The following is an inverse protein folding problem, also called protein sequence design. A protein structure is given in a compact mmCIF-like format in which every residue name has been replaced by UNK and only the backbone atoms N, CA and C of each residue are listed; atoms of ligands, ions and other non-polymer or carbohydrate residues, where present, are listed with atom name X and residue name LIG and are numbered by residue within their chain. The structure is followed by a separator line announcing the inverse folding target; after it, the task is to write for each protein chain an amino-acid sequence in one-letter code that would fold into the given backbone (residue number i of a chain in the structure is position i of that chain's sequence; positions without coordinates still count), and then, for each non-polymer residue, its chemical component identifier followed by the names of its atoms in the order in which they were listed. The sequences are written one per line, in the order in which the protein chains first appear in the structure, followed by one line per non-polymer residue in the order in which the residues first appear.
data_IF_859534139288
#
_entry.id   IF_859534139288
#
_cell.length_a   1.000
_cell.length_b   1.000
_cell.length_c   1.000
_cell.angle_alpha   90.00
_cell.angle_beta   90.00
_cell.angle_gamma   90.00
#
_symmetry.space_group_name_H-M   'P 1'
#
loop_
_entity.id
_entity.type
_entity.pdbx_description
1 polymer ?
#
# COMPACT_ATOMS: atom_id res chain seq x y z
N UNK A 1 -6.92 2.17 -0.45
CA UNK A 1 -6.85 2.10 -2.09
C UNK A 1 -5.50 3.54 -2.61
N UNK A 2 -4.50 3.23 -1.79
CA UNK A 2 -3.53 4.83 -2.63
C UNK A 2 -3.29 4.19 -4.23
N UNK A 3 -4.14 5.23 -4.83
CA UNK A 3 -3.73 5.65 -6.14
C UNK A 3 -1.95 6.07 -5.98
N UNK A 4 -1.58 5.57 -6.06
CA UNK A 4 0.26 6.43 -6.25
C UNK A 4 0.15 7.47 -7.58
N UNK A 5 0.16 8.64 -6.56
CA UNK A 5 0.35 9.89 -7.40
C UNK A 5 1.89 9.93 -7.51
N UNK A 6 2.23 9.30 -8.56
CA UNK A 6 4.07 9.07 -8.86
C UNK A 6 4.44 10.46 -9.15
N UNK A 7 4.67 11.14 -7.94
CA UNK A 7 5.61 12.06 -8.18
C UNK A 7 6.60 11.99 -9.48
N UNK A 8 5.89 12.11 -11.03
CA UNK A 8 6.82 12.16 -12.31
C UNK A 8 7.07 13.58 -12.23
N UNK A 9 8.58 13.51 -12.22
CA UNK A 9 9.15 14.20 -12.46
C UNK A 9 8.94 14.74 -13.77
N UNK A 10 8.97 16.00 -14.60
CA UNK A 10 9.00 16.88 -15.31
C UNK A 10 9.98 16.17 -16.58
N UNK A 11 10.54 15.16 -16.29
CA UNK A 11 11.05 14.93 -17.50
C UNK A 11 10.30 15.15 -18.83
N UNK A 12 11.47 15.91 -19.72
CA UNK A 12 11.10 15.78 -20.74
C UNK A 12 10.86 14.93 -21.77
N UNK A 13 9.67 14.91 -22.72
CA UNK A 13 9.34 13.74 -23.67
C UNK A 13 10.28 12.95 -24.07
N UNK A 14 10.58 12.23 -23.00
CA UNK A 14 11.20 11.24 -22.97
C UNK A 14 10.13 9.87 -23.96
N UNK A 15 10.53 9.39 -24.93
CA UNK A 15 9.23 8.37 -25.86
C UNK A 15 9.32 7.40 -24.82
N UNK A 16 8.34 7.46 -24.08
CA UNK A 16 8.44 6.56 -23.08
C UNK A 16 7.91 5.69 -24.01
N UNK A 17 8.41 3.88 -23.81
CA UNK A 17 8.35 2.69 -24.64
C UNK A 17 6.57 2.71 -24.83
N UNK A 18 5.99 1.88 -25.96
CA UNK A 18 4.35 1.93 -25.85
C UNK A 18 4.05 1.03 -24.93
N UNK A 19 4.84 -0.12 -24.36
CA UNK A 19 4.48 -0.99 -23.44
C UNK A 19 5.81 -1.28 -22.55
N UNK A 20 4.92 -1.02 -21.27
CA UNK A 20 6.10 -1.37 -20.07
C UNK A 20 5.48 -2.15 -19.25
N UNK A 21 6.11 -2.53 -18.36
CA UNK A 21 5.62 -3.83 -17.59
C UNK A 21 6.69 -4.57 -15.96
N UNK A 22 6.43 -4.57 -15.31
CA UNK A 22 7.27 -5.24 -14.36
C UNK A 22 6.40 -6.46 -13.34
N UNK A 23 7.37 -7.23 -12.36
CA UNK A 23 6.51 -8.45 -11.79
C UNK A 23 8.16 -8.85 -10.92
N UNK A 24 7.55 -9.03 -10.11
CA UNK A 24 9.17 -9.46 -8.93
C UNK A 24 8.24 -10.67 -7.85
N UNK A 25 9.18 -10.99 -6.42
CA UNK A 25 9.05 -11.60 -5.68
C UNK A 25 9.48 -11.02 -4.22
N UNK A 26 8.24 -11.10 -3.23
CA UNK A 26 8.38 -10.55 -2.10
C UNK A 26 8.25 -11.97 -0.97
N UNK A 27 9.57 -12.12 0.03
CA UNK A 27 9.22 -12.58 1.09
C UNK A 27 8.79 -11.98 2.22
N UNK A 28 7.64 -12.07 3.12
CA UNK A 28 7.92 -11.41 4.46
C UNK A 28 7.64 -12.34 5.49
N UNK A 29 8.47 -12.11 6.48
CA UNK A 29 7.85 -12.84 7.56
C UNK A 29 8.56 -12.13 9.12
N UNK A 30 7.09 -12.35 9.93
CA UNK A 30 6.90 -11.67 11.43
C UNK A 30 6.73 -12.59 12.50
N UNK A 31 7.72 -13.01 13.27
CA UNK A 31 7.79 -13.81 14.41
C UNK A 31 7.62 -13.21 15.74
N UNK A 32 6.69 -13.56 16.40
CA UNK A 32 6.11 -13.26 17.65
C UNK A 32 7.02 -13.98 19.01
N UNK A 33 7.61 -13.31 20.14
CA UNK A 33 8.88 -13.43 21.21
C UNK A 33 7.33 -13.98 22.40
N UNK A 34 6.24 -13.60 22.44
CA UNK A 34 5.86 -14.68 23.61
C UNK A 34 4.27 -15.11 22.40
N UNK A 35 4.61 -16.23 21.64
CA UNK A 35 3.81 -16.91 21.18
C UNK A 35 2.67 -17.52 21.59
N UNK A 36 3.13 -18.33 23.00
CA UNK A 36 2.09 -18.40 23.77
C UNK A 36 1.09 -17.53 23.91
N UNK A 37 1.49 -16.72 24.45
CA UNK A 37 0.70 -15.83 25.43
C UNK A 37 -0.32 -14.63 24.54
N UNK A 38 0.39 -14.58 23.25
CA UNK A 38 -0.39 -13.93 21.79
C UNK A 38 -1.26 -15.14 20.78
N UNK A 39 -1.05 -16.31 21.12
CA UNK A 39 -1.38 -17.46 20.45
C UNK A 39 -1.05 -17.28 18.84
N UNK A 40 -0.04 -16.50 18.12
CA UNK A 40 0.68 -16.23 17.02
C UNK A 40 2.26 -16.47 17.07
N UNK A 41 3.22 -17.16 16.52
CA UNK A 41 4.40 -17.88 16.79
C UNK A 41 4.70 -17.16 15.57
N UNK A 42 4.23 -17.26 14.15
CA UNK A 42 4.50 -16.14 13.28
C UNK A 42 3.62 -16.33 12.10
N UNK A 43 3.99 -15.35 11.13
CA UNK A 43 3.06 -14.78 9.92
C UNK A 43 4.12 -14.82 8.65
N UNK A 44 3.79 -15.12 7.86
CA UNK A 44 4.59 -14.87 6.64
C UNK A 44 3.89 -15.28 5.40
N UNK A 45 4.42 -13.93 4.69
CA UNK A 45 3.90 -13.81 3.34
C UNK A 45 4.50 -13.91 2.44
N UNK A 46 4.48 -14.44 1.01
CA UNK A 46 5.07 -14.38 -0.04
C UNK A 46 4.15 -13.90 -1.08
N UNK A 47 4.89 -13.12 -2.07
CA UNK A 47 4.12 -11.96 -3.01
C UNK A 47 4.40 -12.15 -4.50
N UNK A 48 3.58 -11.91 -5.53
CA UNK A 48 4.01 -12.20 -6.53
C UNK A 48 3.59 -11.33 -7.43
N UNK A 49 3.79 -9.59 -7.15
CA UNK A 49 2.84 -9.16 -7.82
C UNK A 49 3.44 -8.88 -9.83
N UNK A 50 2.56 -8.78 -10.49
CA UNK A 50 2.49 -8.58 -12.17
C UNK A 50 2.15 -7.27 -12.24
N UNK A 51 2.44 -6.37 -13.30
CA UNK A 51 1.84 -5.32 -13.69
C UNK A 51 2.25 -5.00 -15.08
N UNK A 52 1.29 -4.67 -16.25
CA UNK A 52 1.86 -4.32 -17.50
C UNK A 52 1.44 -3.11 -18.17
N UNK A 53 1.42 -2.26 -18.62
CA UNK A 53 0.62 -0.71 -19.19
C UNK A 53 0.74 -0.62 -20.76
N UNK A 54 0.18 -0.34 -21.75
CA UNK A 54 0.32 0.25 -22.86
C UNK A 54 0.01 1.69 -23.04
N UNK A 55 0.91 2.20 -23.70
CA UNK A 55 0.52 3.34 -24.05
C UNK A 55 -0.73 3.77 -25.62
N UNK A 56 -1.83 4.21 -25.77
CA UNK A 56 -2.05 4.43 -26.81
C UNK A 56 -2.23 6.18 -27.38
N UNK A 57 -1.59 6.44 -28.04
CA UNK A 57 -0.61 7.64 -28.50
C UNK A 57 -0.24 8.20 -27.39
N UNK A 58 -0.89 9.82 -27.30
CA UNK A 58 -0.03 10.68 -26.10
C UNK A 58 -1.25 10.60 -25.07
N UNK A 59 -2.53 10.15 -25.05
CA UNK A 59 -3.37 10.96 -24.35
C UNK A 59 -3.71 9.66 -23.01
N UNK A 60 -3.66 8.05 -23.66
CA UNK A 60 -4.73 7.03 -23.45
C UNK A 60 -3.56 6.01 -22.59
N UNK A 61 -3.57 5.63 -21.54
CA UNK A 61 -2.90 4.79 -20.91
C UNK A 61 -3.73 3.35 -20.45
N UNK A 62 -3.33 2.24 -20.24
CA UNK A 62 -4.32 1.58 -20.14
C UNK A 62 -3.08 0.78 -19.17
N UNK A 63 -3.57 0.27 -18.19
CA UNK A 63 -2.40 -0.24 -17.25
C UNK A 63 -3.80 -1.74 -16.40
N UNK A 64 -2.87 -2.76 -15.97
CA UNK A 64 -3.22 -4.11 -15.62
C UNK A 64 -2.34 -4.43 -14.69
N UNK A 65 -2.69 -4.98 -13.38
CA UNK A 65 -2.06 -5.61 -12.06
C UNK A 65 -2.32 -6.47 -11.41
N UNK A 66 -2.04 -7.34 -11.22
CA UNK A 66 -2.58 -7.99 -10.12
C UNK A 66 -1.32 -9.02 -9.44
N UNK A 67 -1.71 -9.23 -7.89
CA UNK A 67 -0.51 -9.94 -7.35
C UNK A 67 -1.13 -11.45 -6.63
N UNK A 68 -0.11 -12.64 -6.98
CA UNK A 68 -0.19 -14.00 -6.37
C UNK A 68 0.46 -13.77 -4.97
N UNK A 69 -0.42 -14.33 -4.06
CA UNK A 69 -0.14 -14.43 -2.55
C UNK A 69 -0.34 -15.47 -1.74
N UNK A 70 0.95 -15.93 -1.44
CA UNK A 70 0.54 -16.77 -0.51
C UNK A 70 0.90 -16.58 1.11
N UNK A 71 0.04 -16.47 2.14
CA UNK A 71 -0.01 -15.83 3.24
C UNK A 71 0.21 -17.35 4.37
N UNK A 72 0.80 -17.64 5.48
CA UNK A 72 0.58 -18.65 6.66
C UNK A 72 0.43 -18.12 7.81
N UNK A 73 -0.21 -18.75 8.57
CA UNK A 73 0.01 -18.20 10.39
C UNK A 73 0.21 -19.44 11.04
N UNK A 74 1.58 -19.18 11.40
CA UNK A 74 1.85 -20.03 12.70
C UNK A 74 1.49 -20.57 14.17
N UNK A 75 0.95 -21.15 14.65
CA UNK A 75 -0.14 -21.12 16.08
C UNK A 75 1.49 -22.23 17.08
N UNK A 76 1.50 -21.73 18.45
CA UNK A 76 2.09 -22.31 19.07
C UNK A 76 1.60 -23.92 19.27
N UNK A 77 2.28 -24.82 19.24
CA UNK A 77 1.71 -26.08 19.18
C UNK A 77 2.12 -26.68 17.62
N UNK A 78 2.52 -25.84 16.52
CA UNK A 78 2.42 -26.18 15.27
C UNK A 78 1.46 -26.51 14.39
N UNK A 79 -0.05 -26.27 14.56
CA UNK A 79 -1.07 -25.79 14.15
C UNK A 79 -0.39 -24.56 13.13
N UNK A 80 -1.12 -24.63 12.02
CA UNK A 80 -0.62 -23.66 10.28
C UNK A 80 -2.12 -23.32 9.68
N UNK A 81 -2.40 -22.05 9.78
CA UNK A 81 -3.20 -21.69 8.67
C UNK A 81 -2.59 -21.03 7.56
N UNK A 82 -3.19 -21.05 6.32
CA UNK A 82 -2.53 -20.93 4.72
C UNK A 82 -3.48 -20.58 3.92
N UNK A 83 -3.54 -19.67 2.97
CA UNK A 83 -4.21 -18.91 2.12
C UNK A 83 -3.24 -18.71 0.95
N UNK A 84 -3.89 -19.17 -0.05
CA UNK A 84 -3.28 -18.68 -1.41
C UNK A 84 -3.81 -18.41 -2.40
N UNK A 85 -3.48 -17.48 -3.52
CA UNK A 85 -4.27 -17.08 -4.32
C UNK A 85 -3.75 -16.08 -5.14
N UNK A 86 -4.75 -15.50 -6.34
CA UNK A 86 -4.64 -14.48 -6.94
C UNK A 86 -5.61 -13.20 -5.82
N UNK A 87 -4.66 -11.50 -5.92
CA UNK A 87 -5.44 -10.79 -5.55
C UNK A 87 -6.67 -10.32 -6.74
N UNK A 88 -7.43 -9.97 -6.18
CA UNK A 88 -8.39 -8.99 -7.51
C UNK A 88 -7.49 -8.42 -8.40
N UNK A 89 -7.61 -8.69 -10.01
CA UNK A 89 -7.10 -8.06 -10.86
C UNK A 89 -7.47 -6.38 -11.16
N UNK A 90 -6.84 -5.49 -11.34
CA UNK A 90 -6.81 -4.14 -11.78
C UNK A 90 -6.61 -3.55 -12.76
N UNK A 91 -7.79 -3.37 -14.01
CA UNK A 91 -7.99 -3.09 -15.09
C UNK A 91 -8.12 -1.38 -14.72
N UNK A 92 -7.22 -0.37 -15.13
CA UNK A 92 -7.20 1.12 -14.88
C UNK A 92 -6.96 1.82 -16.34
N UNK A 93 -7.81 2.52 -16.59
CA UNK A 93 -7.66 3.48 -17.66
C UNK A 93 -7.30 4.43 -17.53
N UNK A 94 -6.39 5.42 -18.44
CA UNK A 94 -6.10 7.12 -17.91
C UNK A 94 -6.08 7.96 -18.96
N UNK A 95 -7.04 8.72 -19.01
CA UNK A 95 -6.69 9.83 -20.37
C UNK A 95 -6.85 11.61 -20.11
N UNK A 96 -5.98 11.34 -20.31
CA UNK A 96 -5.17 13.11 -20.28
C UNK A 96 -6.26 13.52 -21.23
N UNK A 97 -7.27 14.52 -20.46
CA UNK A 97 -8.11 15.42 -21.01
C UNK A 97 -7.14 16.86 -21.35
N UNK A 98 -6.28 17.36 -20.62
CA UNK A 98 -5.88 18.56 -20.78
C UNK A 98 -4.33 18.10 -20.74
N UNK A 99 -3.21 18.01 -21.37
CA UNK A 99 -2.04 17.25 -21.58
C UNK A 99 -1.26 18.43 -19.99
N UNK A 100 -0.46 17.07 -19.26
CA UNK A 100 0.04 17.90 -17.74
C UNK A 100 -0.96 18.39 -16.59
N UNK A 101 -2.33 18.35 -17.01
CA UNK A 101 -3.06 19.06 -16.00
C UNK A 101 -4.28 18.51 -15.09
N UNK A 102 -4.97 17.57 -16.29
CA UNK A 102 -5.57 16.78 -16.22
C UNK A 102 -6.41 15.66 -16.51
N UNK A 103 -6.18 14.77 -15.65
CA UNK A 103 -6.68 13.50 -16.08
C UNK A 103 -7.86 13.03 -15.56
N UNK A 104 -8.43 11.86 -16.91
CA UNK A 104 -9.95 11.25 -16.13
C UNK A 104 -9.22 10.15 -15.98
N UNK A 105 -9.69 9.13 -15.02
CA UNK A 105 -9.51 7.65 -14.79
C UNK A 105 -10.76 6.71 -14.15
N UNK A 106 -10.88 5.72 -15.17
CA UNK A 106 -11.64 4.51 -14.37
C UNK A 106 -10.99 3.34 -14.13
N UNK A 107 -11.18 2.64 -13.51
CA UNK A 107 -11.43 1.43 -12.89
C UNK A 107 -12.37 0.41 -12.46
N UNK A 108 -11.65 -0.65 -13.30
CA UNK A 108 -12.67 -2.33 -12.87
C UNK A 108 -11.51 -2.92 -12.42
N UNK A 109 -11.85 -3.69 -10.91
CA UNK A 109 -11.66 -4.71 -10.22
C UNK A 109 -12.25 -5.98 -10.50
N UNK A 110 -11.36 -6.80 -11.11
CA UNK A 110 -11.97 -8.45 -11.64
C UNK A 110 -11.88 -9.14 -9.95
N UNK A 111 -13.14 -9.83 -9.94
CA UNK A 111 -13.03 -10.82 -8.93
C UNK A 111 -12.27 -12.17 -9.13
N UNK A 112 -11.19 -11.52 -9.30
CA UNK A 112 -9.73 -12.85 -9.14
C UNK A 112 -9.01 -13.30 -7.95
N UNK A 113 -9.34 -12.75 -7.41
CA UNK A 113 -8.78 -12.63 -5.95
C UNK A 113 -9.56 -13.77 -5.02
N UNK A 114 -8.85 -14.12 -4.06
CA UNK A 114 -9.48 -15.10 -2.92
C UNK A 114 -10.33 -14.41 -2.23
N UNK A 115 -12.06 -14.41 -2.10
CA UNK A 115 -12.43 -13.45 -1.60
C UNK A 115 -13.51 -14.42 -0.31
N UNK A 116 -13.25 -15.61 -0.42
CA UNK A 116 -14.19 -16.60 0.47
C UNK A 116 -13.07 -17.48 1.51
N UNK A 117 -13.03 -17.54 2.64
CA UNK A 117 -12.41 -18.06 3.97
C UNK A 117 -12.81 -19.18 4.95
N UNK A 118 -12.31 -20.14 5.40
CA UNK A 118 -12.77 -20.56 6.44
C UNK A 118 -12.56 -19.75 7.29
N UNK A 119 -13.22 -19.96 8.69
CA UNK A 119 -13.09 -19.76 10.11
C UNK A 119 -11.40 -19.47 10.30
N UNK A 120 -10.71 -20.13 10.61
CA UNK A 120 -9.52 -20.72 10.80
C UNK A 120 -8.49 -19.47 9.62
N UNK A 121 -8.89 -18.73 8.94
CA UNK A 121 -8.30 -18.21 7.84
C UNK A 121 -8.74 -16.80 7.99
N UNK A 122 -9.87 -16.71 8.23
CA UNK A 122 -10.19 -15.28 8.38
C UNK A 122 -9.31 -14.40 9.44
N UNK A 123 -8.71 -15.60 10.80
CA UNK A 123 -7.72 -14.48 11.32
C UNK A 123 -6.58 -14.33 10.71
N UNK A 124 -5.99 -15.61 9.67
CA UNK A 124 -4.81 -14.73 8.94
C UNK A 124 -4.89 -13.31 8.14
N UNK A 125 -6.48 -13.40 7.75
CA UNK A 125 -6.45 -12.38 6.47
C UNK A 125 -6.87 -11.41 6.99
N UNK A 126 -7.07 -10.57 8.95
CA UNK A 126 -7.41 -9.74 9.64
C UNK A 126 -5.89 -9.37 9.76
N UNK A 127 -4.96 -10.48 10.36
CA UNK A 127 -3.43 -10.20 10.55
C UNK A 127 -2.76 -9.23 9.21
N UNK A 128 -2.93 -9.54 8.21
CA UNK A 128 -2.12 -9.36 7.13
C UNK A 128 -2.76 -7.97 6.83
N UNK A 129 -4.37 -7.41 6.99
CA UNK A 129 -4.82 -6.38 6.81
C UNK A 129 -4.50 -5.07 8.31
N UNK A 130 -3.42 -5.58 8.93
CA UNK A 130 -2.94 -4.34 10.01
C UNK A 130 -2.32 -3.91 9.77
N UNK A 131 -2.74 -2.52 10.03
CA UNK A 131 -2.03 -1.26 9.90
C UNK A 131 -0.45 -1.29 10.25
N UNK A 132 -0.06 -1.69 11.21
CA UNK A 132 1.11 -1.76 12.00
C UNK A 132 2.38 -2.62 10.97
N UNK A 133 1.96 -3.64 10.73
CA UNK A 133 2.48 -4.81 9.79
C UNK A 133 2.54 -4.34 8.63
N UNK A 134 3.56 -4.23 8.28
CA UNK A 134 3.77 -3.09 6.41
C UNK A 134 4.07 -4.78 5.42
N UNK A 135 2.55 -5.49 5.44
CA UNK A 135 2.45 -6.25 4.58
C UNK A 135 2.14 -5.55 3.14
N UNK A 136 2.41 -6.61 1.74
CA UNK A 136 2.49 -6.20 0.57
C UNK A 136 1.36 -6.03 0.15
N UNK A 137 -0.02 -6.54 0.94
CA UNK A 137 -1.28 -6.56 0.29
C UNK A 137 -1.90 -6.93 1.79
N UNK A 138 -2.96 -6.19 1.65
CA UNK A 138 -4.11 -6.04 2.86
C UNK A 138 -5.34 -7.18 2.77
N UNK A 139 -5.69 -7.97 1.62
CA UNK A 139 -6.29 -8.66 1.69
C UNK A 139 -6.14 -9.32 0.28
N UNK A 140 -6.36 -10.75 -0.03
CA UNK A 140 -6.69 -11.33 -1.23
C UNK A 140 -7.62 -11.33 -2.25
N UNK A 141 -8.58 -10.59 -2.11
CA UNK A 141 -9.80 -10.41 -2.71
C UNK A 141 -11.06 -9.60 -2.02
N UNK A 142 -11.65 -8.95 -2.86
CA UNK A 142 -12.88 -8.34 -2.50
C UNK A 142 -14.01 -8.06 -2.84
N UNK A 143 -13.91 -9.10 -3.90
CA UNK A 143 -15.25 -9.52 -5.06
C UNK A 143 -15.76 -8.25 -5.87
N UNK A 144 -14.25 -7.82 -6.26
CA UNK A 144 -14.51 -6.73 -7.34
C UNK A 144 -14.81 -5.75 -6.70
N UNK A 145 -15.25 -4.95 -8.19
CA UNK A 145 -15.63 -3.61 -8.33
C UNK A 145 -15.27 -3.03 -9.41
N UNK A 146 -15.69 -1.71 -9.56
CA UNK A 146 -16.05 -0.25 -10.44
C UNK A 146 -15.56 0.71 -9.85
N UNK A 147 -14.83 1.76 -10.47
CA UNK A 147 -14.13 3.20 -9.71
C UNK A 147 -14.05 4.01 -10.96
N UNK A 148 -13.75 4.96 -11.00
CA UNK A 148 -13.27 6.72 -11.41
C UNK A 148 -13.00 7.85 -10.67
N UNK A 149 -12.15 8.47 -11.29
CA UNK A 149 -11.78 9.75 -10.49
C UNK A 149 -11.21 10.64 -11.98
N UNK A 150 -11.19 11.83 -11.22
CA UNK A 150 -10.47 13.35 -11.76
C UNK A 150 -9.05 13.51 -10.85
N UNK A 151 -8.13 13.65 -11.68
CA UNK A 151 -7.17 14.28 -11.01
C UNK A 151 -6.38 15.86 -11.92
N UNK A 152 -5.92 16.76 -11.12
CA UNK A 152 -5.45 18.00 -11.89
C UNK A 152 -4.34 18.28 -11.24
N UNK A 153 -3.33 18.44 -11.85
CA UNK A 153 -2.31 19.19 -11.35
C UNK A 153 -2.07 20.51 -12.03
N UNK A 154 -1.15 21.66 -11.22
CA UNK A 154 -0.88 22.83 -12.01
C UNK A 154 0.03 23.24 -11.20
N UNK A 155 1.46 23.72 -11.99
CA UNK A 155 2.51 24.04 -11.40
C UNK A 155 2.91 25.68 -11.53
N UNK A 156 3.37 25.98 -10.88
CA UNK A 156 2.66 27.98 -10.21
C UNK A 156 4.64 28.12 -9.97
N UNK A 157 5.75 28.23 -11.00
CA UNK A 157 6.96 28.82 -10.83
C UNK A 157 8.03 27.53 -10.06
N UNK A 158 8.44 27.53 -9.08
CA UNK A 158 8.91 26.84 -7.95
C UNK A 158 7.94 25.89 -7.08
N UNK A 159 6.84 25.89 -7.30
CA UNK A 159 5.44 24.95 -6.73
C UNK A 159 4.70 24.45 -7.46
N UNK A 160 4.38 23.28 -7.30
CA UNK A 160 3.37 21.99 -7.73
C UNK A 160 1.85 22.05 -7.21
N UNK A 161 0.48 22.40 -7.30
CA UNK A 161 -0.07 22.06 -6.61
C UNK A 161 -0.81 20.74 -7.34
N UNK A 162 -1.55 19.86 -6.63
CA UNK A 162 -2.40 18.88 -7.51
C UNK A 162 -3.57 18.23 -6.51
N UNK A 163 -4.70 17.76 -6.92
CA UNK A 163 -5.66 17.13 -6.24
C UNK A 163 -6.58 16.00 -6.95
N UNK A 164 -7.00 15.65 -6.40
CA UNK A 164 -7.81 14.18 -7.13
C UNK A 164 -9.08 14.03 -6.35
N UNK A 165 -10.33 13.46 -6.95
CA UNK A 165 -11.30 12.92 -6.42
C UNK A 165 -11.45 11.50 -6.92
N UNK A 166 -11.79 10.69 -6.41
CA UNK A 166 -12.44 9.13 -6.74
C UNK A 166 -13.21 8.62 -6.20
N UNK A 167 -14.27 7.50 -6.85
CA UNK A 167 -14.91 7.20 -6.42
C UNK A 167 -15.11 5.92 -6.74
N UNK A 168 -15.37 4.37 -5.94
CA UNK A 168 -14.82 3.35 -5.62
C UNK A 168 -16.41 2.34 -5.21
N UNK A 169 -17.46 1.69 -6.19
CA UNK A 169 -18.30 0.78 -6.05
C UNK A 169 -17.59 -0.53 -5.93
N UNK A 170 -17.41 -1.26 -4.49
CA UNK A 170 -16.94 -2.93 -4.73
C UNK A 170 -17.77 -3.71 -4.88
N UNK A 171 -17.97 -4.97 -5.48
CA UNK A 171 -18.69 -6.15 -5.93
C UNK A 171 -19.26 -6.56 -4.69
N UNK A 172 -19.88 -7.66 -4.77
CA UNK A 172 -20.45 -8.04 -3.34
C UNK A 172 -19.95 -9.62 -3.60
N UNK A 173 -19.56 -10.48 -2.59
CA UNK A 173 -18.50 -11.62 -2.67
C UNK A 173 -19.62 -12.38 -1.13
N UNK A 174 -18.76 -13.50 -0.95
CA UNK A 174 -18.95 -14.32 0.11
C UNK A 174 -17.45 -14.50 0.95
N UNK A 175 -17.86 -14.04 2.35
CA UNK A 175 -16.23 -13.88 2.99
C UNK A 175 -16.19 -15.17 3.53
N UNK A 176 -17.44 -16.18 3.96
CA UNK A 176 -17.05 -17.16 5.09
C UNK A 176 -17.29 -18.38 4.20
N UNK A 177 -16.55 -19.54 4.17
CA UNK A 177 -17.22 -20.50 3.33
C UNK A 177 -18.22 -21.27 4.03
N UNK A 178 -19.13 -21.85 3.57
CA UNK A 178 -20.55 -23.01 3.88
C UNK A 178 -20.90 -21.59 4.42
N UNK A 179 -21.26 -20.71 4.56
CA UNK A 179 -22.16 -19.72 4.99
C UNK A 179 -22.98 -18.88 3.94
N UNK A 180 -24.23 -19.33 3.58
CA UNK A 180 -24.92 -18.46 2.80
C UNK A 180 -25.09 -16.85 2.76
N UNK A 181 -23.56 -15.81 2.80
CA UNK A 181 -23.56 -14.71 3.50
C UNK A 181 -23.29 -13.72 2.20
N UNK A 182 -24.01 -13.07 1.58
CA UNK A 182 -23.40 -11.70 0.87
C UNK A 182 -22.64 -10.81 1.72
N UNK A 183 -22.07 -10.22 1.62
CA UNK A 183 -20.91 -9.46 1.73
C UNK A 183 -20.56 -8.27 0.59
N UNK A 184 -21.30 -6.75 1.10
CA UNK A 184 -21.27 -5.65 0.17
C UNK A 184 -20.16 -4.67 0.94
N UNK A 185 -18.47 -4.69 0.55
CA UNK A 185 -18.09 -3.63 1.43
C UNK A 185 -18.74 -2.19 0.67
N UNK A 186 -18.84 -1.04 1.86
CA UNK A 186 -18.91 0.36 1.34
C UNK A 186 -18.05 0.58 0.24
N UNK A 187 -19.26 1.40 0.00
CA UNK A 187 -18.33 2.50 -1.47
C UNK A 187 -17.74 3.21 -0.80
N UNK A 188 -16.61 3.63 -1.32
CA UNK A 188 -15.30 4.52 -1.11
C UNK A 188 -15.52 5.82 -1.71
N UNK A 189 -15.76 6.93 -1.58
CA UNK A 189 -15.30 8.27 -1.65
C UNK A 189 -12.95 8.60 -1.45
N UNK A 190 -12.69 8.85 -2.42
CA UNK A 190 -11.46 9.53 -2.03
C UNK A 190 -10.62 10.79 -2.74
N UNK A 191 -10.27 11.51 -1.57
CA UNK A 191 -9.96 12.76 -2.09
C UNK A 191 -8.58 13.13 -1.41
N UNK A 192 -8.04 13.70 -2.57
CA UNK A 192 -6.08 13.44 -2.41
C UNK A 192 -5.71 15.06 -2.44
N UNK A 193 -4.88 15.13 -2.15
CA UNK A 193 -3.75 16.67 -2.75
C UNK A 193 -2.72 16.62 -2.15
N UNK A 194 -1.97 17.33 -3.37
CA UNK A 194 -0.22 17.44 -3.20
C UNK A 194 -0.32 19.05 -3.74
N UNK A 195 0.67 19.25 -2.35
CA UNK A 195 1.84 20.32 -2.42
C UNK A 195 3.51 20.02 -2.67
N UNK A 196 4.02 20.33 -3.41
CA UNK A 196 5.19 20.36 -3.78
C UNK A 196 5.85 21.94 -3.70
N UNK A 197 6.96 21.66 -3.35
CA UNK A 197 8.22 22.97 -3.67
C UNK A 197 9.44 22.86 -3.77
N UNK A 198 10.28 23.27 -4.92
CA UNK A 198 11.41 23.21 -5.07
C UNK A 198 12.03 24.37 -4.60
N UNK A 199 12.86 24.26 -3.31
CA UNK A 199 13.82 25.18 -2.85
C UNK A 199 15.15 25.65 -4.02
N UNK A 200 15.75 26.51 -3.85
CA UNK A 200 16.52 27.58 -4.64
C UNK A 200 17.83 26.22 -4.57
N UNK A 201 18.45 25.55 -3.65
CA UNK A 201 19.02 24.23 -3.59
C UNK A 201 18.69 23.03 -4.64
N UNK A 202 17.69 22.91 -4.89
CA UNK A 202 17.14 22.37 -5.98
C UNK A 202 16.61 21.15 -4.95
N UNK A 203 16.83 20.85 -3.39
CA UNK A 203 15.60 20.05 -2.82
C UNK A 203 14.74 20.31 -2.97
N UNK A 204 13.41 19.57 -2.33
CA UNK A 204 12.09 19.35 -3.05
C UNK A 204 11.50 19.03 -1.58
N UNK A 205 10.35 19.46 -0.91
CA UNK A 205 9.65 19.86 -0.12
C UNK A 205 7.91 18.75 -0.46
N UNK A 206 7.67 18.15 -0.24
CA UNK A 206 6.22 17.94 -0.80
C UNK A 206 5.39 17.62 0.80
N UNK A 207 4.11 18.20 0.03
CA UNK A 207 2.77 17.50 1.70
C UNK A 207 2.03 16.83 0.65
N UNK A 208 1.52 15.80 0.83
CA UNK A 208 0.29 14.72 0.27
C UNK A 208 -0.51 14.80 1.63
N UNK A 209 -2.25 14.90 1.22
CA UNK A 209 -2.76 14.04 2.31
C UNK A 209 -3.60 13.22 1.75
N UNK A 210 -4.43 12.37 2.01
CA UNK A 210 -5.50 10.95 1.84
C UNK A 210 -6.17 11.48 2.55
N UNK A 211 -7.39 11.43 2.31
CA UNK A 211 -9.03 11.18 2.89
C UNK A 211 -9.85 10.24 2.08
N UNK A 212 -10.38 9.16 3.06
CA UNK A 212 -11.22 8.33 2.13
C UNK A 212 -12.29 8.18 3.33
N UNK A 213 -13.49 8.30 2.56
CA UNK A 213 -14.69 8.32 3.53
C UNK A 213 -15.72 6.83 3.18
N UNK A 214 -15.76 6.14 3.57
CA UNK A 214 -16.99 4.66 3.28
C UNK A 214 -18.49 4.83 3.47
N UNK A 215 -18.93 3.99 2.84
CA UNK A 215 -20.66 3.93 3.02
C UNK A 215 -20.86 2.69 4.12
N UNK A 216 -21.97 2.70 4.37
CA UNK A 216 -22.36 1.59 5.17
C UNK A 216 -21.78 0.34 4.18
N UNK A 217 -21.67 -0.46 4.86
CA UNK A 217 -20.77 -1.97 4.58
C UNK A 217 -22.50 -3.04 5.05
N UNK A 218 -22.86 -3.74 3.84
CA UNK A 218 -24.32 -4.41 3.54
C UNK A 218 -24.13 -5.94 3.27
N UNK A 219 -24.77 -6.41 4.34
CA UNK A 219 -24.98 -8.20 4.35
C UNK A 219 -26.23 -8.58 4.24
N UNK A 220 -26.35 -8.84 3.22
CA UNK A 220 -27.86 -9.69 2.92
C UNK A 220 -28.58 -8.35 2.26
N UNK A 221 -28.05 -7.08 1.91
CA UNK A 221 -28.93 -6.27 1.82
C UNK A 221 -29.33 -5.26 2.87
N UNK A 222 -28.64 -5.72 4.11
CA UNK A 222 -28.95 -5.01 5.32
C UNK A 222 -27.81 -4.30 5.43
N UNK A 223 -27.52 -3.00 5.72
CA UNK A 223 -26.74 -2.26 6.37
C UNK A 223 -26.03 -3.24 7.88
N UNK A 224 -24.94 -3.07 8.06
CA UNK A 224 -24.47 -3.94 9.33
C UNK A 224 -23.18 -3.38 10.08
N UNK A 225 -22.07 -2.43 9.37
CA UNK A 225 -21.25 -1.99 9.85
C UNK A 225 -20.75 -0.60 8.95
N UNK A 226 -20.42 0.56 9.79
CA UNK A 226 -20.20 1.79 9.20
C UNK A 226 -18.30 1.58 9.08
N UNK A 227 -17.51 1.44 8.28
CA UNK A 227 -16.46 1.52 8.76
C UNK A 227 -15.67 3.36 9.00
N UNK A 228 -15.09 3.60 9.70
CA UNK A 228 -14.74 4.85 9.81
C UNK A 228 -13.50 5.24 9.11
N UNK A 229 -13.74 6.58 8.70
CA UNK A 229 -13.19 7.63 7.67
C UNK A 229 -11.60 7.47 7.41
N UNK A 230 -10.57 7.64 7.08
CA UNK A 230 -9.50 7.08 6.65
C UNK A 230 -8.39 8.67 6.55
N UNK A 231 -7.63 9.43 7.12
CA UNK A 231 -6.78 10.22 6.76
C UNK A 231 -5.67 10.21 6.83
N UNK A 232 -4.77 9.98 5.70
CA UNK A 232 -3.11 9.89 5.39
C UNK A 232 -2.58 11.13 5.05
N UNK A 233 -1.69 11.81 6.40
CA UNK A 233 -0.74 12.95 5.20
C UNK A 233 0.29 12.51 5.85
N UNK A 234 1.31 13.15 4.75
CA UNK A 234 2.70 12.97 4.37
C UNK A 234 3.66 13.99 4.15
N UNK A 235 4.34 14.32 4.54
CA UNK A 235 5.55 15.37 4.73
C UNK A 235 6.65 14.05 3.96
N UNK A 236 7.57 15.04 2.64
CA UNK A 236 8.98 14.59 2.48
C UNK A 236 9.69 15.36 2.22
N UNK A 237 11.17 14.87 2.51
CA UNK A 237 11.75 16.33 1.58
C UNK A 237 12.86 15.57 1.37
N UNK A 238 13.35 15.92 0.06
CA UNK A 238 14.34 15.34 -1.32
C UNK A 238 15.54 15.89 -0.98
N UNK A 239 16.47 15.54 -1.12
CA UNK A 239 17.51 16.48 -1.21
C UNK A 239 18.78 16.04 -1.72
N UNK A 240 19.94 16.79 -2.20
CA UNK A 240 21.40 16.22 -2.93
C UNK A 240 21.98 15.94 -1.71
N UNK A 241 22.82 14.24 -1.97
CA UNK A 241 24.00 13.78 -0.56
C UNK A 241 25.36 13.86 -1.72
N UNK A 242 25.94 14.87 -1.62
CA UNK A 242 27.10 14.75 -2.75
C UNK A 242 27.23 14.61 -4.05
N UNK A 243 28.45 14.32 -4.81
CA UNK A 243 27.97 14.43 -6.28
C UNK A 243 27.19 13.33 -7.46
N UNK A 244 27.02 12.34 -6.49
CA UNK A 244 26.61 11.08 -6.87
C UNK A 244 25.27 10.20 -6.12
N UNK A 245 24.67 11.35 -4.87
CA UNK A 245 24.19 10.82 -4.04
C UNK A 245 23.04 12.01 -3.96
N UNK A 246 21.53 11.37 -3.80
CA UNK A 246 20.59 11.94 -3.42
C UNK A 246 19.58 11.12 -1.90
N UNK A 247 19.28 11.49 -1.03
CA UNK A 247 18.63 11.91 0.42
C UNK A 247 17.32 11.82 0.28
N UNK A 248 16.13 10.57 1.11
CA UNK A 248 15.01 11.48 1.17
C UNK A 248 14.42 10.83 3.12
N UNK A 249 14.55 11.98 3.51
CA UNK A 249 13.19 11.84 4.38
C UNK A 249 11.88 12.34 4.52
N UNK A 250 11.27 11.36 5.33
CA UNK A 250 9.97 11.44 5.33
C UNK A 250 9.23 11.14 7.02
N UNK A 251 8.12 11.38 7.09
CA UNK A 251 7.10 11.86 8.10
C UNK A 251 5.90 11.90 7.73
N UNK A 252 5.27 11.16 8.59
CA UNK A 252 3.58 10.91 8.54
C UNK A 252 2.55 10.43 9.13
N UNK A 253 1.79 10.77 9.27
CA UNK A 253 0.22 10.16 10.46
C UNK A 253 -1.33 9.81 9.22
N UNK A 254 -1.06 8.72 9.77
CA UNK A 254 -2.52 7.93 9.18
C UNK A 254 -3.44 7.34 10.56
N UNK A 255 -4.99 8.09 10.44
CA UNK A 255 -5.67 8.08 11.26
C UNK A 255 -7.03 7.06 10.45
N UNK A 256 -7.28 6.20 11.35
CA UNK A 256 -8.88 5.54 11.34
C UNK A 256 -9.24 5.98 12.42
N UNK A 257 -10.86 6.85 12.14
CA UNK A 257 -12.07 7.43 12.51
C UNK A 257 -12.55 6.01 13.59
N UNK A 258 -13.50 6.10 14.48
CA UNK A 258 -14.04 4.85 14.96
C UNK A 258 -14.86 4.62 13.59
N UNK A 259 -15.19 3.03 14.10
CA UNK A 259 -16.19 2.48 13.10
C UNK A 259 -17.12 1.63 13.96
N UNK A 260 -18.85 1.75 13.71
CA UNK A 260 -19.20 1.16 14.33
C UNK A 260 -20.18 -0.06 13.43
N UNK A 261 -20.80 -1.30 14.33
CA UNK A 261 -21.70 -2.04 14.21
C UNK A 261 -23.16 -0.81 14.56
N UNK A 262 -23.94 -0.56 13.37
CA UNK A 262 -25.01 -0.28 13.12
C UNK A 262 -26.35 -0.72 13.79
N UNK A 263 -26.27 -2.19 14.49
CA UNK A 263 -26.83 -2.62 15.18
C UNK A 263 -27.13 -3.21 16.42
N UNK A 264 -26.05 -2.94 16.98
CA UNK A 264 -24.88 -2.73 18.57
C UNK A 264 -24.04 -1.48 18.97
N UNK A 265 -23.96 -1.75 19.69
CA UNK A 265 -23.19 -0.80 20.42
C UNK A 265 -21.60 -1.11 20.48
N UNK A 266 -21.22 -2.15 19.68
CA UNK A 266 -20.19 -2.41 19.67
C UNK A 266 -19.35 -1.17 18.24
N UNK A 267 -18.31 -1.11 18.80
CA UNK A 267 -17.17 -0.18 17.79
C UNK A 267 -16.07 -0.76 17.67
N UNK A 268 -15.31 -0.38 16.68
CA UNK A 268 -13.95 -0.65 16.56
C UNK A 268 -13.53 0.94 16.90
N UNK A 269 -12.21 1.00 17.68
CA UNK A 269 -11.36 2.02 18.33
C UNK A 269 -10.93 3.28 17.29
N UNK A 270 -11.46 4.37 17.23
CA UNK A 270 -10.39 5.26 16.28
C UNK A 270 -8.63 4.81 17.01
N UNK A 271 -7.86 4.91 15.77
CA UNK A 271 -6.56 5.05 15.98
C UNK A 271 -5.90 5.58 14.81
N UNK A 272 -4.56 5.84 15.47
CA UNK A 272 -3.21 6.64 14.57
C UNK A 272 -2.36 5.63 14.80
N UNK A 273 -1.40 6.16 13.21
CA UNK A 273 -0.12 5.30 12.89
C UNK A 273 0.77 6.57 12.86
N UNK A 274 1.73 6.80 13.52
CA UNK A 274 2.55 7.77 13.04
C UNK A 274 3.49 6.81 12.26
N UNK A 275 4.71 7.29 11.10
CA UNK A 275 5.61 7.00 10.73
C UNK A 275 6.70 8.01 9.97
N UNK A 276 7.69 7.82 10.12
CA UNK A 276 8.89 8.13 9.83
C UNK A 276 10.55 7.65 9.32
N UNK A 277 10.59 8.07 8.45
CA UNK A 277 12.00 7.66 8.00
C UNK A 277 12.83 8.39 7.01
N UNK A 278 14.12 7.64 6.74
CA UNK A 278 15.22 8.26 5.71
C UNK A 278 15.60 7.54 4.88
N UNK A 279 15.98 7.83 3.88
CA UNK A 279 17.05 6.55 2.76
C UNK A 279 17.63 7.59 2.10
N UNK A 280 18.65 6.78 1.39
CA UNK A 280 20.28 7.71 0.60
C UNK A 280 19.63 6.47 -0.83
N UNK A 281 20.05 7.20 -1.22
CA UNK A 281 20.31 6.45 -3.02
C UNK A 281 21.75 7.38 -3.35
N UNK A 282 22.99 6.11 -3.78
CA UNK A 282 24.41 5.99 -4.69
C UNK A 282 24.02 5.15 -5.21
N UNK A 283 25.26 6.01 -6.35
CA UNK A 283 25.66 5.23 -7.60
C UNK A 283 26.86 5.08 -6.74
N UNK A 284 27.07 4.00 -7.76
CA UNK A 284 28.24 2.81 -7.83
C UNK A 284 28.32 1.72 -8.81
N UNK A 285 29.65 2.08 -9.35
CA UNK A 285 29.77 1.28 -10.29
C UNK A 285 28.70 0.72 -11.30
N UNK A 286 27.95 1.88 -11.67
CA UNK A 286 26.54 1.40 -12.61
C UNK A 286 25.38 0.86 -12.08
N UNK A 287 25.58 0.75 -10.34
CA UNK A 287 24.38 0.19 -9.78
C UNK A 287 24.13 1.55 -8.76
N UNK A 288 23.06 1.55 -8.45
CA UNK A 288 22.19 2.56 -7.07
C UNK A 288 21.98 1.66 -5.90
N UNK A 289 22.68 2.04 -4.62
CA UNK A 289 22.68 1.82 -3.53
C UNK A 289 21.70 2.56 -2.92
N UNK A 290 20.76 1.76 -2.16
CA UNK A 290 19.77 2.47 -1.41
C UNK A 290 19.70 2.00 -0.11
N UNK A 291 20.13 2.22 0.96
CA UNK A 291 19.90 2.04 2.29
C UNK A 291 18.42 2.39 2.88
N UNK A 292 17.59 2.61 3.80
CA UNK A 292 16.55 2.96 4.59
C UNK A 292 16.44 2.58 5.92
N UNK A 293 15.80 3.62 6.61
CA UNK A 293 15.66 3.53 7.72
C UNK A 293 14.03 4.18 7.84
N UNK A 294 13.25 3.25 8.57
CA UNK A 294 11.77 3.74 9.63
C UNK A 294 11.96 3.41 10.84
N UNK A 295 10.38 3.90 11.31
CA UNK A 295 10.03 3.80 12.39
C UNK A 295 8.62 3.91 12.58
N UNK A 296 7.62 3.11 12.88
CA UNK A 296 5.78 3.34 12.72
C UNK A 296 5.95 3.25 14.93
N UNK A 297 4.78 4.18 14.88
CA UNK A 297 4.08 3.86 16.24
C UNK A 297 2.94 3.58 16.09
N UNK A 298 1.75 2.59 16.55
CA UNK A 298 0.65 3.19 16.50
C UNK A 298 0.04 3.07 17.90
N UNK A 299 -1.08 4.20 17.84
CA UNK A 299 -1.62 4.47 18.76
C UNK A 299 -3.30 4.73 18.90
N UNK A 300 -4.27 3.91 20.08
CA UNK A 300 -5.72 4.37 19.57
C UNK A 300 -5.68 5.64 20.47
N UNK A 301 -7.04 6.30 20.09
CA UNK A 301 -6.92 8.03 20.54
C UNK A 301 -7.41 7.59 22.11
N UNK A 302 -7.86 7.09 22.74
CA UNK A 302 -7.64 6.83 24.14
C UNK A 302 -5.90 6.86 24.77
N UNK A 303 -5.45 6.75 24.14
CA UNK A 303 -4.14 6.79 24.46
C UNK A 303 -2.73 5.58 24.63
N UNK A 304 -4.10 4.13 24.42
CA UNK A 304 -3.49 2.96 24.48
C UNK A 304 -2.31 2.65 23.34
N UNK A 305 -1.55 2.37 23.87
CA UNK A 305 -0.15 2.26 22.62
C UNK A 305 -0.43 0.55 21.93
N UNK A 306 -0.41 0.49 20.64
CA UNK A 306 -0.91 -0.18 20.13
C UNK A 306 0.62 -1.24 19.24
N UNK A 307 1.80 -0.52 19.46
CA UNK A 307 3.05 -0.93 19.09
C UNK A 307 3.53 0.02 18.58
N UNK A 308 5.10 -0.46 18.81
CA UNK A 308 5.95 -0.16 18.16
C UNK A 308 6.85 -0.49 16.83
N UNK A 309 7.09 -0.36 15.58
CA UNK A 309 8.40 -0.92 15.02
C UNK A 309 9.07 -0.25 14.02
N UNK A 310 10.59 -0.50 14.69
CA UNK A 310 11.75 0.07 14.03
C UNK A 310 12.17 -0.59 12.80
N UNK A 311 12.56 -0.27 11.90
CA UNK A 311 13.09 -0.97 10.68
C UNK A 311 14.85 -0.44 9.53
N UNK A 312 15.36 -1.11 9.15
CA UNK A 312 16.36 -0.70 8.31
C UNK A 312 16.21 -1.85 7.09
N UNK A 313 16.93 -0.57 5.36
CA UNK A 313 16.72 -1.77 4.48
C UNK A 313 17.44 -1.71 3.82
N UNK A 314 18.11 -2.44 2.66
CA UNK A 314 19.05 -1.96 1.18
C UNK A 314 18.15 -2.57 0.71
N UNK A 315 18.26 -1.46 -0.59
CA UNK A 315 18.10 -1.64 -2.18
C UNK A 315 18.95 -1.36 -2.73
N UNK A 316 19.06 -2.60 -4.38
CA UNK A 316 20.13 -2.34 -4.76
C UNK A 316 19.14 -2.34 -6.31
N UNK A 317 19.84 -1.07 -7.41
CA UNK A 317 19.16 -1.59 -8.82
C UNK A 317 20.27 -1.56 -9.61
N UNK A 318 20.27 -2.47 -10.08
CA UNK A 318 21.24 -2.80 -11.28
C UNK A 318 20.57 -3.21 -12.89
N UNK A 319 20.96 -2.16 -13.89
CA UNK A 319 20.78 -1.97 -14.92
C UNK A 319 21.19 -3.67 -15.53
N UNK A 320 20.56 -4.04 -16.00
CA UNK A 320 21.13 -5.79 -16.91
C UNK A 320 20.17 -5.46 -18.58
N UNK A 321 20.64 -4.95 -19.30
CA UNK A 321 20.10 -4.59 -20.57
C UNK A 321 18.99 -3.30 -20.70
N UNK A 322 18.07 -3.98 -21.11
CA UNK A 322 16.83 -3.63 -20.65
C UNK A 322 15.75 -3.39 -19.35
N UNK A 323 16.31 -4.62 -18.80
CA UNK A 323 15.73 -4.90 -18.07
C UNK A 323 16.88 -4.34 -16.57
N UNK A 324 15.92 -3.83 -15.25
CA UNK A 324 16.21 -3.49 -14.04
C UNK A 324 15.76 -4.34 -13.14
N UNK A 325 16.96 -4.83 -12.74
CA UNK A 325 16.83 -5.81 -11.42
C UNK A 325 17.39 -5.17 -9.77
N UNK A 326 16.67 -5.27 -9.37
CA UNK A 326 16.16 -4.26 -7.82
C UNK A 326 15.85 -5.52 -7.00
N UNK A 327 16.71 -6.22 -6.28
CA UNK A 327 17.17 -7.08 -4.99
C UNK A 327 16.44 -5.82 -3.65
N UNK A 328 16.25 -6.64 -2.73
CA UNK A 328 15.93 -5.61 -1.38
C UNK A 328 15.96 -6.78 -0.68
N UNK A 329 16.61 -6.01 1.20
CA UNK A 329 16.20 -7.23 2.25
C UNK A 329 15.71 -5.82 3.14
N UNK A 330 14.97 -6.14 4.10
CA UNK A 330 14.55 -5.04 5.20
C UNK A 330 14.47 -6.16 6.77
N UNK A 331 15.08 -5.18 7.68
CA UNK A 331 15.17 -5.89 8.88
C UNK A 331 13.94 -5.23 10.08
N UNK A 332 13.20 -5.72 10.50
CA UNK A 332 12.50 -4.71 11.38
C UNK A 332 12.57 -5.57 12.62
N UNK A 333 12.17 -4.82 13.81
CA UNK A 333 11.77 -5.02 15.09
C UNK A 333 11.25 -4.36 15.71
N UNK A 334 10.62 -4.73 16.84
CA UNK A 334 9.51 -3.59 18.03
C UNK A 334 8.40 -4.63 18.77
N UNK A 335 7.57 -4.27 19.10
CA UNK A 335 6.74 -4.41 20.53
C UNK A 335 4.98 -4.55 18.68
N UNK A 336 3.94 -5.33 19.45
CA UNK A 336 2.70 -4.98 19.06
C UNK A 336 1.70 -5.87 20.56
N UNK A 337 0.45 -4.65 20.25
CA UNK A 337 -0.55 -5.48 21.39
C UNK A 337 -1.16 -6.29 20.31
N UNK A 338 -1.66 -7.19 20.82
CA UNK A 338 -2.34 -8.47 20.06
C UNK A 338 -3.64 -8.53 20.56
N UNK A 339 -3.72 -7.77 21.73
CA UNK A 339 -5.66 -7.88 22.55
C UNK A 339 -4.62 -6.89 23.44
N UNK A 340 -6.08 -6.70 24.22
CA UNK A 340 -6.07 -5.64 24.95
C UNK A 340 -5.03 -6.60 26.57
N UNK A 341 -3.78 -5.94 27.10
CA UNK A 341 -3.22 -6.10 28.27
C UNK A 341 -1.89 -7.39 27.30
N UNK A 342 -2.27 -7.94 26.24
CA UNK A 342 -1.48 -8.62 25.52
C UNK A 342 -0.70 -8.38 24.16
N UNK A 343 0.76 -7.75 24.99
CA UNK A 343 1.65 -7.35 24.14
C UNK A 343 2.81 -8.59 23.68
N UNK A 344 3.81 -8.12 23.03
CA UNK A 344 4.74 -9.24 22.05
C UNK A 344 5.79 -8.73 21.31
N UNK A 345 7.25 -8.81 21.62
CA UNK A 345 8.32 -8.46 20.92
C UNK A 345 7.88 -8.85 19.41
N UNK A 346 8.26 -8.23 18.46
CA UNK A 346 8.24 -8.84 17.07
C UNK A 346 9.56 -8.51 16.39
N UNK A 347 10.36 -9.62 15.59
CA UNK A 347 11.07 -9.66 14.61
C UNK A 347 10.74 -9.91 12.65
N UNK A 348 10.47 -8.90 12.54
CA UNK A 348 10.49 -9.03 10.69
C UNK A 348 11.68 -9.29 10.31
N UNK A 349 11.96 -9.78 8.95
CA UNK A 349 12.15 -10.15 8.00
C UNK A 349 11.45 -9.90 6.55
N UNK A 350 12.13 -9.31 5.54
CA UNK A 350 11.80 -8.93 4.21
C UNK A 350 12.99 -9.24 3.48
N UNK A 351 12.46 -10.12 2.52
CA UNK A 351 13.89 -10.54 0.95
C UNK A 351 12.68 -10.15 0.03
N UNK A 352 13.10 -9.25 -1.33
CA UNK A 352 12.17 -9.49 -2.70
C UNK A 352 13.12 -9.16 -3.82
N UNK A 353 12.82 -8.89 -4.58
CA UNK A 353 13.61 -9.02 -6.11
C UNK A 353 12.52 -8.59 -7.33
N UNK A 354 12.53 -7.37 -7.82
CA UNK A 354 11.53 -7.11 -8.66
C UNK A 354 12.58 -6.73 -9.81
N UNK A 355 11.37 -7.05 -11.07
CA UNK A 355 12.38 -6.71 -12.31
C UNK A 355 11.06 -5.79 -13.12
N UNK A 356 11.81 -4.93 -13.58
CA UNK A 356 11.35 -3.96 -14.64
C UNK A 356 12.08 -3.55 -15.83
N UNK A 357 10.63 -3.54 -16.95
CA UNK A 357 11.40 -3.43 -18.39
C UNK A 357 10.44 -2.08 -18.96
N UNK A 358 10.91 -1.84 -19.89
CA UNK A 358 10.09 -0.82 -21.15
C UNK A 358 10.13 0.70 -20.00
N UNK A 359 11.16 0.96 -18.81
CA UNK A 359 11.65 2.07 -18.72
C UNK A 359 13.49 2.86 -18.97
N UNK A 360 13.42 2.33 -19.88
CA UNK A 360 14.83 3.24 -20.56
C UNK A 360 14.73 4.17 -21.11
N UNK A 361 14.82 5.40 -19.98
CA UNK A 361 15.35 6.09 -20.21
C UNK A 361 16.85 6.73 -19.30
N UNK A 362 17.84 6.37 -19.97
CA UNK A 362 19.36 6.89 -19.37
C UNK A 362 19.55 8.40 -19.39
#
# INVERSE_FOLDING_TARGET
MTIPLGAGALEAQSTAPAVSGGGGATFQTFRFSDADAVGIESITLLTTPFAAGVRLGSAVRIEASTTFAQGSLSRPGGEKTSVSGLTDTRIQLLTEVVPNRLTVSGLVSLPTGAAEFTVEEVGLAGAVAADLLPFEISSWGSGGGVGGGVAFFQPAGSMGIGGSVGYTIPGEFNPVQDAEFRYRPGAALAIQGIVDYTLENRSRLALQFNWNRFSDDEVQGVNLFRSGDRLEMRGSWAFTAGAQGSGVAWAGYLHRSEGAFLDDLRSRPSQGLYFAGAGLRHSWGGMVVAPTAELRVQRRDDGTDQGTLAGAGLRVEIPAGDVLVIPRIQLRGGSVLIRDGVDSGVVGVEAGLALRFGGGGR
#
